data_IF_674110047154
#
_entry.id   IF_674110047154
#
_cell.length_a   1.000
_cell.length_b   1.000
_cell.length_c   1.000
_cell.angle_alpha   90.00
_cell.angle_beta   90.00
_cell.angle_gamma   90.00
#
_symmetry.space_group_name_H-M   'P 1'
#
loop_
_entity.id
_entity.type
_entity.pdbx_description
1 polymer ?
#
# COMPACT_ATOMS: atom_id res chain seq x y z
N UNK A 1 11.43 -13.93 -5.47
CA UNK A 1 11.19 -14.65 -6.37
C UNK A 1 11.57 -16.25 -6.17
N UNK A 2 10.28 -16.87 -6.37
CA UNK A 2 11.02 -18.62 -5.33
C UNK A 2 11.98 -19.17 -6.94
N UNK A 3 11.95 -20.62 -6.89
CA UNK A 3 12.64 -21.02 -7.47
C UNK A 3 12.00 -21.58 -8.68
N UNK A 4 10.23 -20.89 -9.02
CA UNK A 4 9.67 -20.89 -9.61
C UNK A 4 9.86 -19.88 -11.22
N UNK A 5 10.72 -18.82 -10.99
CA UNK A 5 10.80 -18.13 -11.53
C UNK A 5 11.77 -18.17 -12.39
N UNK A 6 13.05 -19.07 -11.98
CA UNK A 6 14.12 -19.39 -12.41
C UNK A 6 14.03 -20.16 -13.42
N UNK A 7 12.85 -21.43 -13.06
CA UNK A 7 12.28 -22.24 -14.11
C UNK A 7 11.39 -21.89 -15.40
N UNK A 8 11.22 -20.45 -15.22
CA UNK A 8 10.22 -19.86 -16.25
C UNK A 8 11.74 -19.44 -17.31
N UNK A 9 12.34 -18.81 -16.91
CA UNK A 9 13.51 -18.08 -17.28
C UNK A 9 14.05 -19.27 -18.04
N UNK A 10 14.61 -20.11 -17.26
CA UNK A 10 15.53 -21.53 -18.25
C UNK A 10 14.39 -22.13 -19.32
N UNK A 11 13.06 -22.10 -19.49
CA UNK A 11 12.16 -22.55 -20.45
C UNK A 11 12.20 -21.53 -21.18
N UNK A 12 12.13 -20.10 -21.21
CA UNK A 12 11.73 -19.11 -22.38
C UNK A 12 12.45 -18.93 -23.58
N UNK A 13 12.11 -19.78 -24.53
CA UNK A 13 12.70 -19.35 -25.80
C UNK A 13 11.80 -17.66 -26.39
N UNK A 14 13.00 -17.70 -26.88
CA UNK A 14 12.37 -16.00 -27.48
C UNK A 14 11.30 -16.47 -28.49
N UNK A 15 10.33 -15.64 -28.30
CA UNK A 15 8.78 -15.63 -29.29
C UNK A 15 9.60 -15.40 -30.65
N UNK A 16 9.06 -15.73 -31.60
CA UNK A 16 9.63 -15.39 -33.19
C UNK A 16 8.95 -14.31 -33.55
N UNK A 17 9.71 -13.77 -34.49
CA UNK A 17 9.04 -12.74 -35.22
C UNK A 17 7.72 -12.51 -35.48
N UNK A 18 7.23 -13.80 -36.12
CA UNK A 18 5.96 -13.46 -35.87
C UNK A 18 4.69 -13.68 -34.81
N UNK A 19 5.02 -13.98 -33.67
CA UNK A 19 4.59 -13.55 -32.77
C UNK A 19 4.74 -11.72 -32.02
N UNK A 20 5.77 -11.57 -32.41
CA UNK A 20 5.97 -9.91 -32.30
C UNK A 20 4.46 -9.11 -33.05
N UNK A 21 4.50 -9.55 -33.94
CA UNK A 21 3.82 -8.87 -35.17
C UNK A 21 2.25 -8.63 -35.04
N UNK A 22 1.43 -9.92 -34.04
CA UNK A 22 0.25 -10.18 -33.68
C UNK A 22 -0.07 -9.60 -32.16
N UNK A 23 1.12 -8.97 -31.35
CA UNK A 23 1.16 -8.67 -30.04
C UNK A 23 1.24 -6.95 -30.51
N UNK A 24 1.82 -6.68 -31.66
CA UNK A 24 1.37 -5.12 -31.90
C UNK A 24 0.23 -5.21 -32.60
N UNK A 25 -0.18 -5.88 -33.28
CA UNK A 25 -1.99 -5.45 -34.16
C UNK A 25 -2.50 -5.37 -33.07
N UNK A 26 -2.61 -6.45 -32.10
CA UNK A 26 -3.55 -5.97 -30.60
C UNK A 26 -3.81 -4.86 -30.14
N UNK A 27 -2.60 -3.80 -30.08
CA UNK A 27 -2.79 -2.41 -29.41
C UNK A 27 -2.98 -1.32 -30.11
N UNK A 28 -3.69 -1.31 -31.25
CA UNK A 28 -4.00 -0.27 -31.98
C UNK A 28 -5.25 -0.10 -32.72
N UNK A 29 -6.05 -1.26 -31.56
CA UNK A 29 -7.90 -1.05 -32.00
C UNK A 29 -8.16 0.33 -30.71
N UNK A 30 -7.99 1.61 -31.02
CA UNK A 30 -8.71 2.58 -30.48
C UNK A 30 -9.58 2.75 -31.01
N UNK A 31 -11.30 2.70 -30.55
CA UNK A 31 -12.29 2.97 -30.25
C UNK A 31 -12.73 4.49 -30.92
N UNK A 32 -12.73 4.82 -32.16
CA UNK A 32 -13.77 6.38 -32.53
C UNK A 32 -14.50 6.33 -32.19
N UNK A 33 -15.62 7.25 -31.42
CA UNK A 33 -16.79 7.56 -31.30
C UNK A 33 -17.52 7.97 -32.91
N UNK A 34 -18.30 7.64 -33.46
CA UNK A 34 -19.01 7.81 -34.49
C UNK A 34 -20.40 8.53 -34.18
N UNK A 35 -20.40 9.82 -34.86
CA UNK A 35 -21.32 10.47 -34.08
C UNK A 35 -22.42 10.15 -34.77
N UNK A 36 -23.96 10.82 -34.44
CA UNK A 36 -25.12 10.07 -34.77
C UNK A 36 -25.29 11.32 -35.78
N UNK A 37 -26.37 10.69 -37.05
CA UNK A 37 -26.92 11.62 -38.19
C UNK A 37 -28.35 12.00 -37.81
N UNK A 38 -28.77 12.31 -38.35
CA UNK A 38 -30.17 13.13 -37.53
C UNK A 38 -31.63 12.34 -38.27
N UNK A 39 -32.90 12.36 -38.47
CA UNK A 39 -34.09 12.91 -38.78
C UNK A 39 -35.40 11.41 -38.85
N UNK A 40 -36.07 11.57 -38.30
CA UNK A 40 -37.01 10.51 -38.44
C UNK A 40 -38.70 10.55 -37.63
N UNK A 41 -39.61 11.85 -37.71
CA UNK A 41 -40.42 12.08 -36.99
C UNK A 41 -41.73 11.23 -37.26
N UNK A 42 -42.50 10.96 -36.20
CA UNK A 42 -43.85 9.43 -36.06
C UNK A 42 -44.51 9.72 -34.58
N UNK A 43 -44.87 10.35 -34.22
CA UNK A 43 -45.89 10.10 -32.76
C UNK A 43 -47.36 9.27 -32.94
N UNK A 44 -48.16 9.02 -32.57
CA UNK A 44 -48.42 8.67 -31.44
C UNK A 44 -49.47 7.40 -31.27
N UNK A 45 -49.50 6.93 -30.26
CA UNK A 45 -50.77 6.29 -29.32
C UNK A 45 -50.58 5.34 -28.75
N UNK A 46 -51.16 5.87 -27.37
CA UNK A 46 -52.13 4.79 -26.45
C UNK A 46 -51.54 3.91 -25.24
N UNK A 47 -51.73 4.89 -24.03
CA UNK A 47 -52.54 3.46 -22.80
C UNK A 47 -53.84 3.48 -23.19
N UNK A 48 -54.26 2.68 -22.02
CA UNK A 48 -53.59 2.26 -20.53
C UNK A 48 -54.13 0.74 -20.10
N UNK A 49 -53.81 0.55 -19.18
CA UNK A 49 -55.08 -0.16 -17.81
C UNK A 49 -54.20 -1.14 -17.23
N UNK A 50 -54.10 -1.57 -15.75
CA UNK A 50 -54.70 -2.18 -14.42
C UNK A 50 -54.54 -3.80 -14.93
N UNK A 51 -53.89 -4.55 -13.93
CA UNK A 51 -54.27 -5.40 -13.31
C UNK A 51 -53.09 -6.21 -11.86
N UNK A 52 -52.56 -5.49 -11.24
CA UNK A 52 -53.46 -6.01 -9.97
C UNK A 52 -53.08 -7.48 -9.40
N UNK A 53 -51.99 -7.37 -8.43
CA UNK A 53 -51.92 -8.43 -7.36
C UNK A 53 -50.72 -9.55 -7.11
N UNK A 54 -49.39 -9.52 -6.47
CA UNK A 54 -48.86 -10.47 -5.94
C UNK A 54 -47.89 -10.22 -5.22
N UNK A 55 -47.99 -9.83 -3.83
CA UNK A 55 -47.43 -10.16 -2.74
C UNK A 55 -46.28 -11.42 -2.74
N UNK A 56 -44.88 -11.12 -2.55
CA UNK A 56 -44.52 -11.65 -1.37
C UNK A 56 -43.15 -11.58 -1.20
N UNK A 57 -42.94 -10.24 0.39
CA UNK A 57 -41.84 -10.12 1.20
C UNK A 57 -41.20 -11.14 1.49
N UNK A 58 -39.68 -11.38 1.10
CA UNK A 58 -39.04 -12.28 1.58
C UNK A 58 -37.59 -10.78 1.94
N UNK A 59 -37.90 -10.22 3.08
CA UNK A 59 -36.12 -9.24 3.95
C UNK A 59 -35.99 -10.78 4.37
N UNK A 60 -34.58 -11.16 3.48
CA UNK A 60 -33.11 -11.72 4.24
C UNK A 60 -32.73 -10.87 5.13
N UNK A 61 -33.20 -10.55 6.13
CA UNK A 61 -32.10 -9.91 7.32
C UNK A 61 -31.29 -11.22 7.80
N UNK A 62 -30.09 -11.31 7.17
CA UNK A 62 -29.05 -11.88 7.99
C UNK A 62 -28.43 -11.51 9.08
N UNK A 63 -29.50 -12.00 9.96
CA UNK A 63 -28.69 -11.73 11.82
C UNK A 63 -27.27 -12.25 11.79
N UNK A 64 -26.41 -11.73 12.26
CA UNK A 64 -25.12 -12.12 12.65
C UNK A 64 -25.42 -12.84 14.22
N UNK A 65 -25.26 -13.94 13.61
CA UNK A 65 -24.94 -14.97 15.21
C UNK A 65 -23.72 -14.55 16.23
N UNK A 66 -24.35 -14.01 17.28
CA UNK A 66 -23.41 -14.30 18.02
C UNK A 66 -23.17 -15.28 19.24
N UNK A 67 -22.63 -16.28 18.95
CA UNK A 67 -22.11 -17.52 19.35
C UNK A 67 -20.84 -17.34 20.57
N UNK A 68 -21.59 -16.86 21.86
CA UNK A 68 -21.18 -17.02 23.06
C UNK A 68 -20.46 -18.81 23.31
N UNK A 69 -19.19 -19.01 23.51
CA UNK A 69 -19.20 -20.35 23.88
C UNK A 69 -18.09 -20.38 24.70
N UNK A 70 -18.53 -20.47 26.07
CA UNK A 70 -17.75 -21.18 27.21
C UNK A 70 -17.78 -22.50 26.71
N UNK A 71 -16.21 -22.87 27.55
CA UNK A 71 -15.75 -24.23 27.75
C UNK A 71 -14.98 -24.89 27.67
N UNK A 72 -13.85 -24.97 27.75
CA UNK A 72 -12.90 -25.99 28.08
C UNK A 72 -12.91 -27.44 28.08
N UNK A 73 -11.78 -27.62 26.95
CA UNK A 73 -11.35 -28.94 27.52
C UNK A 73 -9.81 -29.13 26.85
N UNK A 74 -9.28 -29.32 27.95
CA UNK A 74 -7.38 -29.56 27.76
C UNK A 74 -7.27 -30.84 26.67
N UNK A 75 -6.13 -30.73 25.76
CA UNK A 75 -5.54 -31.85 25.33
C UNK A 75 -4.25 -31.10 24.48
N UNK A 76 -2.85 -30.95 25.32
CA UNK A 76 -1.47 -30.82 24.71
C UNK A 76 -1.24 -31.11 23.35
N UNK A 77 -0.54 -29.89 23.35
CA UNK A 77 0.24 -30.39 21.50
C UNK A 77 1.74 -29.32 22.04
N UNK A 78 2.96 -30.21 21.11
CA UNK A 78 4.14 -29.82 21.71
C UNK A 78 4.60 -28.77 20.39
N UNK A 79 4.41 -27.60 20.92
CA UNK A 79 5.00 -26.37 20.33
C UNK A 79 5.35 -25.05 21.15
N UNK A 80 6.21 -25.38 22.15
CA UNK A 80 6.87 -24.13 23.30
C UNK A 80 8.13 -23.82 22.36
N UNK A 81 8.68 -23.09 21.53
CA UNK A 81 9.50 -22.36 22.14
C UNK A 81 8.83 -20.74 22.27
N UNK A 82 9.14 -20.37 23.68
CA UNK A 82 9.08 -19.42 23.81
C UNK A 82 10.16 -18.38 23.56
N UNK A 83 9.64 -17.29 22.92
CA UNK A 83 10.55 -16.48 22.81
C UNK A 83 11.44 -15.75 24.07
N UNK A 84 12.63 -15.98 24.15
CA UNK A 84 13.27 -15.32 25.66
C UNK A 84 12.85 -13.99 25.63
N UNK A 85 12.21 -13.91 26.59
CA UNK A 85 11.86 -12.50 26.93
C UNK A 85 12.74 -11.73 27.60
N UNK A 86 13.99 -11.05 26.89
CA UNK A 86 15.02 -10.54 27.24
C UNK A 86 14.45 -9.34 28.49
N UNK A 87 14.77 -9.58 29.88
CA UNK A 87 14.72 -8.67 30.73
C UNK A 87 14.64 -7.28 30.40
N UNK A 88 13.55 -6.40 30.30
CA UNK A 88 13.66 -5.05 29.04
C UNK A 88 13.79 -3.88 30.61
N UNK A 89 14.70 -2.90 29.58
CA UNK A 89 14.84 -1.72 30.04
C UNK A 89 13.88 -0.67 30.81
N UNK A 90 14.06 -0.49 32.45
CA UNK A 90 12.81 0.38 32.88
C UNK A 90 13.07 1.73 32.21
N UNK A 91 13.73 2.20 31.34
CA UNK A 91 13.41 3.39 30.76
C UNK A 91 12.24 3.97 29.75
N UNK A 92 11.78 2.90 29.18
CA UNK A 92 10.92 3.23 28.00
C UNK A 92 9.32 3.42 28.67
N UNK A 93 8.91 4.97 28.67
CA UNK A 93 7.64 5.47 29.02
C UNK A 93 6.25 4.90 28.83
N UNK A 94 5.44 5.26 28.90
CA UNK A 94 4.11 4.49 29.17
C UNK A 94 3.82 3.74 27.03
N UNK A 95 3.82 2.50 27.26
CA UNK A 95 3.78 1.68 25.80
C UNK A 95 1.90 2.10 25.27
N UNK A 96 2.09 2.58 24.17
CA UNK A 96 0.87 2.52 23.48
C UNK A 96 -0.29 1.56 23.79
N UNK A 97 -0.87 0.93 24.26
CA UNK A 97 -1.37 -0.59 24.54
C UNK A 97 -2.72 -0.48 23.92
N UNK A 98 -3.33 -1.01 23.00
CA UNK A 98 -4.75 -1.64 23.02
C UNK A 98 -5.13 -2.08 24.82
N UNK A 99 -6.81 -1.84 24.94
CA UNK A 99 -7.37 -2.08 26.10
C UNK A 99 -7.62 -3.68 25.95
N UNK A 100 -7.43 -4.49 27.32
CA UNK A 100 -8.16 -5.50 27.47
C UNK A 100 -9.56 -5.56 28.45
N UNK A 101 -10.45 -6.04 28.08
CA UNK A 101 -10.90 -7.01 27.13
C UNK A 101 -10.62 -5.60 25.89
N UNK A 102 -10.63 -6.22 24.43
CA UNK A 102 -10.29 -5.49 23.51
C UNK A 102 -11.44 -5.80 22.45
N UNK A 103 -11.84 -4.97 21.59
CA UNK A 103 -12.65 -4.90 21.26
C UNK A 103 -12.66 -4.35 19.44
N UNK A 104 -12.66 -5.35 18.50
CA UNK A 104 -12.35 -4.68 17.18
C UNK A 104 -13.10 -4.73 16.49
N UNK A 105 -13.08 -4.12 15.30
CA UNK A 105 -14.26 -3.91 13.78
C UNK A 105 -13.10 -4.57 12.81
N UNK A 106 -13.69 -5.52 12.06
CA UNK A 106 -12.94 -6.15 10.99
C UNK A 106 -13.79 -6.16 9.84
N UNK A 107 -13.31 -5.43 8.97
CA UNK A 107 -13.57 -5.18 7.73
C UNK A 107 -12.67 -6.04 6.58
N UNK A 108 -13.35 -6.88 6.07
CA UNK A 108 -12.72 -8.25 5.43
C UNK A 108 -13.33 -7.71 3.78
N UNK A 109 -12.51 -7.88 3.10
CA UNK A 109 -12.52 -7.89 1.59
C UNK A 109 -12.86 -9.14 1.12
N UNK A 110 -13.44 -10.29 1.02
CA UNK A 110 -13.81 -11.45 0.83
C UNK A 110 -13.58 -11.67 -1.12
N UNK A 111 -13.50 -10.94 -1.65
CA UNK A 111 -12.61 -11.12 -2.77
C UNK A 111 -11.26 -10.83 -3.09
N UNK A 112 -10.47 -10.52 -1.50
CA UNK A 112 -9.22 -10.05 -2.05
C UNK A 112 -8.14 -11.18 -2.33
N UNK A 113 -7.21 -10.78 -3.12
CA UNK A 113 -6.09 -11.75 -3.25
C UNK A 113 -6.37 -12.93 -3.98
N UNK A 114 -6.46 -14.13 -3.92
CA UNK A 114 -7.06 -15.51 -4.21
C UNK A 114 -8.94 -16.03 -3.62
N UNK A 115 -9.16 -14.87 -3.49
CA UNK A 115 -10.86 -14.89 -2.55
C UNK A 115 -10.77 -15.72 -1.58
N UNK A 116 -9.99 -16.01 -1.06
CA UNK A 116 -9.49 -17.13 0.27
C UNK A 116 -10.06 -15.98 1.67
N UNK A 117 -10.18 -14.50 1.47
CA UNK A 117 -9.82 -13.53 2.94
C UNK A 117 -10.70 -14.75 4.09
N UNK A 118 -11.83 -14.87 3.70
CA UNK A 118 -12.68 -15.39 4.51
C UNK A 118 -13.19 -16.45 5.40
N UNK A 119 -12.33 -17.68 4.68
CA UNK A 119 -11.79 -19.13 4.64
C UNK A 119 -10.52 -18.79 5.91
N UNK A 120 -9.27 -17.63 5.67
CA UNK A 120 -8.25 -17.86 6.07
C UNK A 120 -8.98 -17.26 7.46
N UNK A 121 -9.48 -16.06 8.15
CA UNK A 121 -10.73 -15.78 8.75
C UNK A 121 -10.71 -16.49 9.73
N UNK A 122 -11.84 -16.87 9.04
CA UNK A 122 -12.35 -18.50 9.97
C UNK A 122 -10.81 -19.41 10.63
N UNK A 123 -10.15 -20.49 9.86
CA UNK A 123 -9.42 -21.24 9.79
C UNK A 123 -8.05 -20.45 10.68
N UNK A 124 -7.57 -19.52 10.80
CA UNK A 124 -6.48 -18.84 11.30
C UNK A 124 -6.65 -17.66 12.25
N UNK A 125 -7.42 -16.66 11.73
CA UNK A 125 -7.52 -15.21 12.60
C UNK A 125 -8.20 -15.27 13.91
N UNK A 126 -9.30 -16.00 13.45
CA UNK A 126 -10.42 -15.83 14.67
C UNK A 126 -10.10 -17.20 16.04
N UNK A 127 -9.78 -18.37 16.15
CA UNK A 127 -8.73 -18.98 17.09
C UNK A 127 -8.01 -18.35 17.87
N UNK A 128 -6.36 -17.47 17.13
CA UNK A 128 -5.81 -16.87 17.29
C UNK A 128 -6.27 -15.23 18.31
N UNK A 129 -7.41 -14.63 17.98
CA UNK A 129 -8.34 -13.66 18.46
C UNK A 129 -8.53 -14.07 19.54
N UNK A 130 -9.38 -15.48 19.67
CA UNK A 130 -10.22 -16.09 20.64
C UNK A 130 -9.37 -16.26 21.94
N UNK A 131 -7.91 -16.94 21.84
CA UNK A 131 -7.36 -17.45 22.35
C UNK A 131 -6.69 -16.22 23.51
N UNK A 132 -6.51 -15.20 22.60
CA UNK A 132 -6.08 -13.75 23.18
C UNK A 132 -7.19 -12.83 23.59
N UNK A 133 -8.25 -13.33 23.94
CA UNK A 133 -9.43 -12.68 24.62
C UNK A 133 -9.96 -11.22 23.73
N UNK A 134 -9.77 -11.13 21.86
CA UNK A 134 -10.16 -10.22 21.24
C UNK A 134 -11.02 -10.42 20.99
N UNK A 135 -12.68 -9.70 21.19
CA UNK A 135 -13.55 -9.64 20.67
C UNK A 135 -13.51 -9.39 19.41
N UNK A 136 -14.63 -9.26 18.53
CA UNK A 136 -14.82 -9.46 16.52
C UNK A 136 -15.98 -8.79 16.50
N UNK A 137 -16.43 -7.79 15.59
CA UNK A 137 -17.42 -7.42 14.90
C UNK A 137 -16.92 -8.02 13.19
N UNK A 138 -17.46 -8.55 12.56
CA UNK A 138 -16.93 -9.26 10.92
C UNK A 138 -17.44 -8.35 10.05
N UNK A 139 -17.45 -7.05 9.46
CA UNK A 139 -17.99 -6.93 8.47
C UNK A 139 -17.30 -7.03 7.01
N UNK A 140 -18.27 -7.63 5.78
CA UNK A 140 -17.89 -7.77 4.26
C UNK A 140 -17.99 -6.75 3.94
N UNK A 141 -16.91 -6.67 2.97
CA UNK A 141 -17.20 -5.64 2.06
C UNK A 141 -17.46 -6.26 0.67
N UNK A 142 -18.14 -5.17 0.11
CA UNK A 142 -19.15 -5.87 -1.01
C UNK A 142 -18.97 -5.58 -2.46
N UNK A 143 -18.66 -4.20 -2.61
CA UNK A 143 -17.40 -3.41 -3.73
C UNK A 143 -16.53 -1.93 -3.40
N UNK A 144 -16.26 -1.67 -4.81
CA UNK A 144 -15.15 -0.84 -4.17
C UNK A 144 -15.64 0.20 -3.39
N UNK A 145 -15.13 0.64 -2.85
CA UNK A 145 -15.22 1.83 -1.55
C UNK A 145 -16.26 1.48 -0.93
N UNK A 146 -16.12 0.56 -0.33
CA UNK A 146 -17.59 0.74 0.38
C UNK A 146 -17.11 0.11 1.98
N UNK A 147 -16.01 0.28 1.97
CA UNK A 147 -14.80 0.31 3.61
C UNK A 147 -14.52 1.24 3.77
N UNK A 148 -14.80 2.77 2.98
CA UNK A 148 -14.63 4.35 2.99
C UNK A 148 -15.95 4.44 3.51
N UNK A 149 -16.91 4.20 2.80
CA UNK A 149 -18.25 4.20 3.46
C UNK A 149 -18.62 3.76 4.84
N UNK A 150 -18.53 2.48 5.45
CA UNK A 150 -18.40 1.69 6.25
C UNK A 150 -17.61 2.40 7.33
N UNK A 151 -16.82 3.12 7.45
CA UNK A 151 -16.18 3.98 8.48
C UNK A 151 -16.34 5.63 8.74
N UNK A 152 -16.90 5.61 7.09
CA UNK A 152 -17.18 7.06 7.66
C UNK A 152 -18.69 7.61 7.85
N UNK A 153 -19.93 6.06 8.07
CA UNK A 153 -21.08 5.81 9.09
C UNK A 153 -20.61 5.30 10.06
N UNK A 154 -19.78 4.52 10.50
CA UNK A 154 -19.69 3.57 11.74
C UNK A 154 -19.59 4.59 12.91
N UNK A 155 -20.22 4.34 13.87
CA UNK A 155 -19.84 4.71 15.26
C UNK A 155 -18.50 4.34 15.79
N UNK A 156 -17.67 5.17 15.89
CA UNK A 156 -16.15 4.35 15.67
C UNK A 156 -15.75 4.43 17.66
N UNK A 157 -16.64 5.25 18.42
CA UNK A 157 -16.42 5.00 19.73
C UNK A 157 -16.76 3.73 20.45
N UNK A 158 -17.37 2.90 19.89
CA UNK A 158 -17.45 1.00 19.97
C UNK A 158 -16.39 0.30 19.90
N UNK A 159 -15.48 0.82 19.24
CA UNK A 159 -14.43 -0.15 18.80
C UNK A 159 -13.17 0.46 19.21
N UNK A 160 -11.91 -0.37 19.96
CA UNK A 160 -10.68 -0.35 19.89
C UNK A 160 -9.93 0.29 18.96
N UNK A 161 -10.05 -0.69 18.18
CA UNK A 161 -9.16 -0.91 17.11
C UNK A 161 -10.21 -1.00 15.74
N UNK A 162 -9.81 -1.05 14.50
CA UNK A 162 -10.02 -0.80 13.12
C UNK A 162 -9.18 -2.26 12.19
N UNK A 163 -9.97 -3.30 12.48
CA UNK A 163 -9.04 -4.18 11.56
C UNK A 163 -9.01 -4.59 10.29
N UNK A 164 -8.49 -4.72 9.03
CA UNK A 164 -8.26 -4.19 7.83
C UNK A 164 -8.01 -5.50 7.22
N UNK A 165 -8.70 -6.32 7.02
CA UNK A 165 -8.14 -7.67 5.71
C UNK A 165 -8.49 -7.77 4.37
N UNK A 166 -7.32 -7.43 3.73
CA UNK A 166 -7.48 -7.72 2.53
C UNK A 166 -5.74 -6.78 1.91
N UNK A 167 -5.77 -6.84 0.64
CA UNK A 167 -4.53 -6.05 0.75
C UNK A 167 -4.17 -4.56 1.05
N UNK A 168 -3.51 -3.77 0.39
CA UNK A 168 -3.04 -2.30 0.69
C UNK A 168 -4.41 -1.48 0.21
N UNK A 169 -4.93 -2.02 -0.84
CA UNK A 169 -6.20 -0.88 -1.68
C UNK A 169 -7.18 -0.43 -0.26
N UNK A 170 -7.67 -1.61 0.26
CA UNK A 170 -8.76 -1.41 1.28
C UNK A 170 -8.09 -0.59 2.10
N UNK A 171 -7.06 -0.54 3.21
CA UNK A 171 -6.70 0.27 4.21
C UNK A 171 -6.28 1.79 3.62
N UNK A 172 -6.61 2.02 2.39
CA UNK A 172 -6.42 3.42 1.30
C UNK A 172 -7.55 4.08 1.58
N UNK A 173 -8.80 2.90 1.30
CA UNK A 173 -10.32 3.33 1.32
C UNK A 173 -10.57 3.74 2.94
N UNK A 174 -10.10 2.98 4.28
CA UNK A 174 -10.30 2.77 5.39
C UNK A 174 -10.10 4.43 6.08
N UNK A 175 -9.16 4.60 5.51
CA UNK A 175 -7.81 5.57 5.72
C UNK A 175 -8.43 7.01 5.33
N UNK A 176 -8.95 6.97 3.94
CA UNK A 176 -9.63 8.30 3.74
C UNK A 176 -10.81 8.34 3.83
N UNK A 177 -11.50 7.12 3.96
CA UNK A 177 -13.05 7.42 4.97
C UNK A 177 -12.95 7.57 6.20
N UNK A 178 -12.37 7.88 7.14
CA UNK A 178 -11.75 8.18 8.30
C UNK A 178 -11.94 9.91 8.25
N UNK A 179 -10.79 9.93 7.61
CA UNK A 179 -10.38 11.80 6.46
C UNK A 179 -11.60 12.32 6.23
N UNK A 180 -12.84 11.82 5.29
CA UNK A 180 -13.59 12.46 5.46
C UNK A 180 -14.98 12.89 6.31
N UNK A 181 -14.46 12.55 7.46
CA UNK A 181 -15.34 12.44 8.40
C UNK A 181 -15.48 13.82 8.75
N UNK A 182 -16.71 14.41 9.65
CA UNK A 182 -16.54 15.81 10.00
C UNK A 182 -15.57 15.69 11.49
N UNK A 183 -15.57 14.66 12.35
CA UNK A 183 -14.87 14.51 12.95
C UNK A 183 -13.75 13.75 12.80
N UNK A 184 -12.64 14.09 11.61
CA UNK A 184 -11.36 13.79 11.32
C UNK A 184 -10.48 13.53 12.13
N UNK A 185 -10.39 14.42 13.34
CA UNK A 185 -9.27 14.73 13.42
C UNK A 185 -9.20 13.60 14.96
N UNK A 186 -10.08 13.16 15.24
CA UNK A 186 -10.53 12.05 16.32
C UNK A 186 -10.84 10.78 15.80
N UNK A 187 -11.05 10.79 14.86
CA UNK A 187 -11.37 9.25 13.90
C UNK A 187 -9.92 8.71 13.42
N UNK A 188 -8.88 10.25 12.76
CA UNK A 188 -7.85 9.12 12.56
C UNK A 188 -7.05 8.74 13.60
N UNK A 189 -7.08 9.05 14.95
CA UNK A 189 -6.80 8.68 15.83
C UNK A 189 -7.38 7.39 16.44
N UNK A 190 -7.72 6.51 15.43
CA UNK A 190 -8.57 5.18 15.62
C UNK A 190 -7.40 4.41 15.16
N UNK A 191 -6.70 3.76 16.30
CA UNK A 191 -5.51 2.53 15.64
C UNK A 191 -6.15 1.55 14.92
N UNK A 192 -5.61 1.93 14.17
CA UNK A 192 -5.38 0.67 12.64
C UNK A 192 -4.74 -0.78 13.36
N UNK A 193 -5.13 -2.01 11.85
CA UNK A 193 -4.33 -2.94 12.07
C UNK A 193 -4.50 -3.82 10.69
N UNK A 194 -3.47 -3.89 10.10
CA UNK A 194 -3.17 -4.41 8.81
C UNK A 194 -3.45 -6.16 8.53
N UNK A 195 -4.15 -6.78 7.99
CA UNK A 195 -3.64 -8.37 8.11
C UNK A 195 -3.96 -8.89 6.54
N UNK A 196 -2.94 -8.96 6.36
CA UNK A 196 -2.80 -9.05 4.59
C UNK A 196 -3.58 -10.53 4.29
N UNK A 197 -4.13 -10.46 3.71
CA UNK A 197 -5.49 -11.28 2.44
C UNK A 197 -5.62 -10.53 1.15
N UNK A 198 -4.69 -9.78 0.80
CA UNK A 198 -4.68 -9.19 -0.63
C UNK A 198 -3.42 -10.15 -1.97
N UNK A 199 -3.15 -9.46 -2.41
CA UNK A 199 -2.05 -9.36 -3.60
C UNK A 199 -0.85 -8.94 -3.32
N UNK A 200 -0.93 -7.73 -2.07
CA UNK A 200 0.22 -6.75 -2.60
C UNK A 200 0.88 -6.81 -1.19
N UNK A 201 0.24 -6.35 -0.06
CA UNK A 201 0.07 -7.21 1.07
C UNK A 201 1.44 -5.83 1.91
N UNK A 202 2.18 -5.07 1.34
CA UNK A 202 3.01 -4.41 1.48
C UNK A 202 3.16 -3.61 2.75
N UNK A 203 2.00 -3.29 2.89
CA UNK A 203 1.99 -2.71 4.57
C UNK A 203 2.37 -3.39 6.16
N UNK A 204 1.64 -4.72 5.63
CA UNK A 204 1.62 -6.07 6.52
C UNK A 204 3.22 -6.98 6.48
N UNK A 205 3.98 -6.37 5.41
CA UNK A 205 5.19 -7.02 5.33
C UNK A 205 5.96 -6.17 6.04
N UNK A 206 6.09 -4.38 5.91
CA UNK A 206 6.58 -3.71 6.57
C UNK A 206 6.51 -3.99 8.08
N UNK A 207 5.23 -3.74 8.62
CA UNK A 207 4.72 -4.25 9.99
C UNK A 207 6.09 -5.43 10.60
N UNK A 208 5.55 -6.46 9.90
CA UNK A 208 6.37 -7.98 9.99
C UNK A 208 7.77 -7.36 10.10
N UNK A 209 7.97 -6.72 9.42
CA UNK A 209 9.76 -6.33 9.26
C UNK A 209 10.38 -5.31 10.54
N UNK A 210 9.41 -4.41 10.48
CA UNK A 210 9.60 -3.30 11.67
C UNK A 210 9.23 -4.47 13.56
N UNK A 211 8.60 -5.23 13.48
CA UNK A 211 8.60 -5.64 14.28
C UNK A 211 9.28 -6.94 14.59
N UNK A 212 10.37 -7.29 13.88
CA UNK A 212 11.86 -7.73 14.21
C UNK A 212 11.20 -9.33 13.40
N UNK A 213 10.62 -9.73 12.79
CA UNK A 213 9.99 -11.23 12.15
C UNK A 213 11.05 -10.89 10.78
N UNK A 214 11.24 -12.09 10.66
CA UNK A 214 11.98 -12.88 9.13
C UNK A 214 10.82 -12.37 8.15
N UNK A 215 10.94 -12.13 6.95
CA UNK A 215 10.47 -11.70 5.70
C UNK A 215 10.05 -13.21 5.30
N UNK A 216 8.72 -13.08 5.73
CA UNK A 216 7.67 -14.33 4.92
C UNK A 216 6.46 -13.83 4.31
N UNK A 217 5.67 -14.44 3.51
CA UNK A 217 4.69 -14.46 2.89
C UNK A 217 3.28 -14.92 3.01
N UNK A 218 2.62 -14.99 2.26
CA UNK A 218 1.32 -15.35 2.69
C UNK A 218 0.19 -16.07 4.11
N UNK A 219 0.18 -17.02 4.39
CA UNK A 219 -0.35 -17.34 5.41
C UNK A 219 0.23 -16.99 7.07
N UNK A 220 2.05 -17.65 6.53
CA UNK A 220 3.01 -16.96 7.44
C UNK A 220 2.77 -15.40 7.78
N UNK A 221 2.71 -14.60 6.60
CA UNK A 221 2.61 -13.32 7.34
C UNK A 221 1.27 -13.18 7.62
N UNK A 222 0.10 -13.63 7.64
CA UNK A 222 -0.92 -13.25 8.08
C UNK A 222 -0.76 -13.68 9.81
N UNK A 223 -0.21 -14.72 10.21
CA UNK A 223 -0.35 -15.58 11.12
C UNK A 223 0.55 -14.33 12.01
N UNK A 224 1.82 -13.89 11.90
CA UNK A 224 2.62 -13.13 12.44
C UNK A 224 1.76 -11.49 12.28
N UNK A 225 1.48 -11.00 11.46
CA UNK A 225 0.14 -9.74 11.90
C UNK A 225 -0.76 -10.16 12.73
N UNK A 226 -1.26 -11.27 12.80
CA UNK A 226 -1.97 -11.61 13.31
C UNK A 226 -1.79 -11.34 15.16
N UNK A 227 -0.60 -11.93 15.38
CA UNK A 227 -0.29 -11.80 16.53
C UNK A 227 0.19 -10.63 16.68
N UNK A 228 0.80 -9.66 16.40
CA UNK A 228 1.28 -8.85 16.15
C UNK A 228 -0.40 -7.44 17.16
N UNK A 229 -1.49 -8.10 16.53
CA UNK A 229 -2.57 -7.52 16.96
C UNK A 229 -3.14 -8.04 18.03
N UNK A 230 -2.78 -9.87 18.68
CA UNK A 230 -2.98 -10.14 19.87
C UNK A 230 -1.36 -9.32 20.73
N UNK A 231 -0.47 -8.97 20.59
CA UNK A 231 0.24 -8.23 21.32
C UNK A 231 -0.10 -6.66 21.94
N UNK A 232 -1.31 -6.16 20.85
CA UNK A 232 -1.83 -4.77 21.25
C UNK A 232 -0.97 -3.81 20.95
N UNK A 233 0.38 -4.20 20.81
CA UNK A 233 1.33 -2.57 20.83
C UNK A 233 1.03 -2.15 19.95
N UNK A 234 1.05 -0.98 19.76
CA UNK A 234 1.01 0.68 18.91
C UNK A 234 2.14 1.25 18.83
N UNK A 235 1.92 1.41 17.50
CA UNK A 235 3.60 2.61 17.28
C UNK A 235 3.12 3.67 16.22
N UNK A 236 3.08 5.03 16.10
CA UNK A 236 2.64 5.93 15.44
C UNK A 236 3.14 6.04 14.08
N UNK A 237 2.67 6.16 12.69
CA UNK A 237 2.79 6.42 11.50
C UNK A 237 3.10 7.64 10.71
N UNK A 238 3.43 7.68 9.67
CA UNK A 238 3.60 8.53 8.63
C UNK A 238 2.30 8.69 7.96
N UNK A 239 1.81 9.79 7.58
CA UNK A 239 0.29 10.20 6.40
C UNK A 239 0.89 10.76 5.37
N UNK A 240 0.96 10.49 4.58
CA UNK A 240 0.89 11.13 2.68
C UNK A 240 -0.04 11.89 2.63
N UNK A 241 -0.29 13.25 2.83
CA UNK A 241 -1.04 13.93 2.23
C UNK A 241 -0.77 14.08 0.55
N UNK A 242 -1.53 14.03 -0.47
CA UNK A 242 -1.55 14.28 -1.66
C UNK A 242 -2.64 15.30 -2.53
N UNK A 243 -2.08 16.13 -3.30
CA UNK A 243 -2.98 17.15 -4.24
C UNK A 243 -2.76 17.26 -5.17
N UNK A 244 -3.41 16.99 -6.19
CA UNK A 244 -3.50 16.74 -7.83
C UNK A 244 -4.03 18.14 -8.48
N UNK A 245 -4.13 18.49 -9.99
CA UNK A 245 -4.03 19.61 -10.31
C UNK A 245 -5.58 19.32 -10.78
N UNK A 246 -6.43 18.52 -10.24
CA UNK A 246 -7.82 18.46 -10.57
C UNK A 246 -8.39 18.61 -9.72
N UNK A 247 -7.52 19.25 -8.48
CA UNK A 247 -8.34 19.69 -7.05
C UNK A 247 -8.89 18.41 -6.40
N UNK A 248 -8.60 17.52 -6.64
CA UNK A 248 -8.30 16.03 -5.28
C UNK A 248 -7.35 16.14 -4.30
N UNK A 249 -7.62 16.07 -3.11
CA UNK A 249 -7.25 15.79 -1.95
C UNK A 249 -7.10 14.42 -1.39
N UNK A 250 -6.32 13.61 -1.33
CA UNK A 250 -6.42 12.14 -1.03
C UNK A 250 -5.22 11.97 0.37
N UNK A 251 -5.00 10.81 1.02
CA UNK A 251 -3.99 10.61 2.11
C UNK A 251 -4.04 8.74 1.47
N UNK A 252 -2.54 8.57 1.37
CA UNK A 252 -1.59 7.62 1.80
C UNK A 252 -0.55 7.36 2.79
N UNK A 253 -0.96 6.16 2.80
CA UNK A 253 -0.32 5.16 4.11
C UNK A 253 0.99 3.93 3.62
N UNK A 254 1.05 3.96 2.52
CA UNK A 254 2.04 3.33 1.59
C UNK A 254 3.32 4.06 0.52
N UNK A 255 2.56 4.46 -0.36
CA UNK A 255 3.11 5.01 -1.72
C UNK A 255 2.97 5.37 -2.87
N UNK A 256 2.91 6.20 -3.49
CA UNK A 256 2.92 6.80 -4.76
C UNK A 256 4.16 6.21 -6.12
N UNK A 257 3.64 5.28 -6.63
CA UNK A 257 4.10 5.35 -8.27
C UNK A 257 3.64 5.79 -9.49
N UNK A 258 4.80 5.84 -9.98
CA UNK A 258 4.54 6.26 -11.60
C UNK A 258 5.28 5.67 -12.45
N UNK A 259 4.98 5.60 -13.77
CA UNK A 259 5.51 4.94 -14.57
C UNK A 259 5.49 3.54 -14.35
N UNK A 260 6.45 2.77 -14.97
CA UNK A 260 6.54 1.21 -14.96
C UNK A 260 5.90 0.51 -13.60
N UNK A 261 6.22 0.98 -12.18
CA UNK A 261 5.87 0.06 -11.61
C UNK A 261 3.84 0.36 -11.99
N UNK A 262 3.62 1.67 -12.18
CA UNK A 262 2.15 1.77 -11.66
C UNK A 262 1.35 1.18 -13.33
N UNK A 263 2.30 0.74 -14.22
CA UNK A 263 2.12 0.21 -15.06
C UNK A 263 1.69 -1.54 -14.90
N UNK A 264 2.42 -2.03 -14.57
CA UNK A 264 2.63 -3.30 -13.52
C UNK A 264 1.61 -3.64 -13.00
N UNK A 265 1.06 -2.65 -12.22
CA UNK A 265 -0.49 -2.58 -11.57
C UNK A 265 -1.29 -2.83 -12.27
N UNK A 266 -1.81 -1.90 -12.96
CA UNK A 266 -2.92 -1.43 -14.27
C UNK A 266 -2.78 -2.92 -15.25
N UNK A 267 -2.11 -3.29 -16.10
CA UNK A 267 -1.72 -4.58 -16.66
C UNK A 267 -2.07 -5.69 -15.66
N UNK A 268 -1.47 -6.06 -14.95
CA UNK A 268 -1.44 -7.43 -14.19
C UNK A 268 -3.14 -7.56 -13.38
N UNK A 269 -3.66 -6.38 -13.03
CA UNK A 269 -5.32 -6.13 -12.87
C UNK A 269 -5.71 -7.63 -13.34
N UNK A 270 -5.80 -7.76 -15.11
CA UNK A 270 -6.39 -8.42 -15.47
C UNK A 270 -6.31 -9.54 -15.40
N UNK A 271 -4.80 -10.21 -14.40
CA UNK A 271 -4.40 -11.57 -13.53
C UNK A 271 -4.76 -11.86 -12.62
N UNK A 272 -5.88 -11.10 -12.02
CA UNK A 272 -6.03 -11.26 -10.47
C UNK A 272 -5.70 -12.65 -9.29
N UNK A 273 -6.35 -13.33 -10.09
CA UNK A 273 -6.38 -14.76 -10.39
C UNK A 273 -5.23 -15.32 -9.57
N UNK A 274 -4.04 -14.64 -10.30
CA UNK A 274 -2.96 -15.41 -9.98
C UNK A 274 -1.88 -15.04 -8.40
N UNK A 275 -2.69 -14.32 -7.90
CA UNK A 275 -2.39 -14.01 -6.38
C UNK A 275 -1.08 -12.87 -6.74
N UNK A 276 -0.20 -12.90 -6.38
CA UNK A 276 1.40 -12.21 -6.26
C UNK A 276 1.66 -12.53 -7.32
N UNK A 277 1.56 -13.39 -8.06
CA UNK A 277 2.53 -13.82 -9.16
C UNK A 277 1.77 -13.37 -10.60
N UNK A 278 0.83 -12.34 -10.60
CA UNK A 278 0.05 -11.54 -11.59
C UNK A 278 1.65 -10.29 -11.70
N UNK A 279 2.09 -9.90 -10.79
CA UNK A 279 2.94 -8.58 -10.51
C UNK A 279 4.88 -8.78 -11.15
N UNK A 280 5.22 -10.33 -10.99
CA UNK A 280 6.11 -10.95 -11.61
C UNK A 280 5.88 -11.17 -13.28
N UNK A 281 4.91 -11.74 -13.56
CA UNK A 281 4.23 -11.72 -15.14
C UNK A 281 4.30 -10.57 -15.60
N UNK A 282 3.46 -9.05 -14.48
CA UNK A 282 3.81 -7.87 -15.35
C UNK A 282 4.98 -7.42 -15.83
N UNK A 283 5.44 -7.16 -14.49
CA UNK A 283 6.82 -6.89 -15.00
C UNK A 283 7.38 -7.71 -15.94
N UNK A 284 7.85 -8.72 -16.13
CA UNK A 284 8.23 -9.42 -17.45
C UNK A 284 7.52 -8.58 -19.08
N UNK A 285 6.51 -8.60 -18.93
CA UNK A 285 5.61 -7.99 -19.94
C UNK A 285 6.02 -7.35 -20.28
N UNK A 286 6.10 -6.05 -18.90
CA UNK A 286 6.77 -4.61 -19.11
C UNK A 286 7.62 -4.39 -19.82
N UNK A 287 8.63 -5.69 -19.21
CA UNK A 287 10.25 -5.02 -19.81
C UNK A 287 10.65 -5.31 -20.38
N UNK A 288 9.81 -6.07 -21.22
CA UNK A 288 9.96 -6.41 -22.88
C UNK A 288 9.60 -5.44 -23.74
N UNK A 289 8.54 -4.59 -23.08
CA UNK A 289 7.76 -3.20 -23.78
C UNK A 289 7.90 -1.86 -22.43
N UNK A 290 9.57 -1.82 -22.39
CA UNK A 290 9.84 -1.07 -21.61
C UNK A 290 10.10 0.57 -22.39
N UNK A 291 9.25 1.44 -21.54
CA UNK A 291 8.63 2.58 -21.75
C UNK A 291 9.92 4.11 -20.96
N UNK A 292 9.41 5.45 -21.52
CA UNK A 292 9.66 6.60 -20.73
C UNK A 292 8.74 7.44 -20.68
N UNK A 293 9.11 8.13 -19.37
CA UNK A 293 7.61 8.93 -19.44
C UNK A 293 8.61 10.21 -19.21
N UNK A 294 7.89 11.14 -19.69
CA UNK A 294 8.28 13.17 -19.67
C UNK A 294 7.32 13.64 -18.39
N UNK A 295 8.56 13.60 -17.88
CA UNK A 295 8.01 14.66 -16.56
C UNK A 295 8.69 15.65 -16.16
N UNK A 296 8.43 16.42 -14.86
CA UNK A 296 9.45 17.10 -14.22
C UNK A 296 9.16 16.94 -12.64
N UNK A 297 10.23 16.29 -11.71
CA UNK A 297 10.37 16.13 -10.53
C UNK A 297 11.10 17.21 -9.75
N UNK A 298 10.51 17.37 -8.64
CA UNK A 298 11.16 18.36 -7.76
C UNK A 298 10.88 17.92 -6.17
N UNK A 299 11.39 17.88 -5.56
CA UNK A 299 11.42 17.64 -3.42
C UNK A 299 12.16 18.34 -2.97
N UNK A 300 11.70 18.19 -1.37
CA UNK A 300 12.32 18.54 -0.09
C UNK A 300 12.66 17.81 -0.04
N UNK A 301 14.24 17.62 0.27
CA UNK A 301 15.28 16.71 1.15
C UNK A 301 15.05 16.58 2.54
N UNK A 302 15.20 15.98 2.93
CA UNK A 302 14.96 15.49 4.68
C UNK A 302 16.22 16.30 5.11
N UNK A 303 16.11 16.83 6.22
CA UNK A 303 16.84 17.57 6.83
C UNK A 303 17.34 18.52 6.32
N UNK A 304 16.71 19.20 5.80
CA UNK A 304 16.89 20.54 5.31
C UNK A 304 16.24 21.72 6.36
N UNK A 305 17.29 22.85 6.57
CA UNK A 305 16.73 23.80 7.44
C UNK A 305 15.14 24.77 6.83
N UNK A 306 14.17 24.06 6.67
CA UNK A 306 13.28 25.42 6.02
C UNK A 306 12.39 25.77 6.95
N UNK A 307 12.61 26.87 7.25
CA UNK A 307 11.47 27.40 7.86
C UNK A 307 9.85 26.94 7.29
N UNK A 308 8.94 26.61 8.23
CA UNK A 308 7.62 26.62 7.24
C UNK A 308 6.74 27.31 6.83
N UNK A 309 6.56 27.81 5.68
CA UNK A 309 5.86 28.39 4.98
C UNK A 309 4.49 28.42 5.56
N UNK A 310 4.08 29.83 5.49
CA UNK A 310 2.35 29.87 5.70
C UNK A 310 1.43 29.29 4.38
N UNK A 311 0.74 28.47 5.08
CA UNK A 311 -0.07 27.84 4.36
C UNK A 311 -0.85 28.42 3.82
N UNK A 312 -0.50 28.43 2.13
CA UNK A 312 -1.80 29.24 1.38
C UNK A 312 -3.18 28.73 1.63
N UNK A 313 -4.35 29.65 1.75
CA UNK A 313 -5.87 29.58 2.19
C UNK A 313 -6.45 28.37 0.74
N UNK A 314 -5.61 28.28 -0.44
CA UNK A 314 -6.43 27.39 -1.11
C UNK A 314 -5.58 26.04 -0.98
N UNK A 315 -4.96 25.45 0.09
CA UNK A 315 -4.10 24.35 1.02
C UNK A 315 -5.15 23.92 2.15
N UNK A 316 -6.21 24.61 2.56
CA UNK A 316 -6.55 25.28 3.56
C UNK A 316 -7.86 23.98 3.50
N UNK A 317 -7.13 22.58 3.14
CA UNK A 317 -8.73 21.53 3.35
C UNK A 317 -8.87 20.98 4.00
N UNK A 318 -9.79 20.02 4.68
CA UNK A 318 -9.77 19.00 5.37
C UNK A 318 -8.79 18.54 5.74
N UNK A 319 -8.01 18.06 6.74
CA UNK A 319 -6.69 17.27 6.84
C UNK A 319 -5.82 17.83 8.06
N UNK A 320 -4.57 17.88 7.74
CA UNK A 320 -3.42 18.05 8.18
C UNK A 320 -2.74 19.10 7.71
N UNK A 321 -2.01 20.43 8.03
CA UNK A 321 -1.70 21.35 7.37
C UNK A 321 -0.11 20.79 6.47
N UNK A 322 -0.45 21.46 5.38
CA UNK A 322 0.66 21.12 4.48
C UNK A 322 1.49 22.07 3.92
N UNK A 323 2.15 22.19 5.31
CA UNK A 323 2.97 24.01 5.90
C UNK A 323 4.40 23.89 4.79
N UNK A 324 4.98 22.75 3.87
CA UNK A 324 5.94 22.84 2.37
C UNK A 324 4.97 22.51 1.33
N UNK A 325 3.91 22.74 0.97
CA UNK A 325 3.11 22.76 -0.21
C UNK A 325 2.77 24.15 -0.51
N UNK A 326 3.03 24.54 -1.80
CA UNK A 326 2.46 25.92 -2.25
C UNK A 326 1.33 25.70 -3.16
N UNK A 327 0.59 26.46 -3.73
CA UNK A 327 -0.24 25.59 -4.80
C UNK A 327 0.38 25.23 -6.75
N UNK A 328 -0.18 23.84 -7.07
CA UNK A 328 0.50 23.42 -8.10
C UNK A 328 0.81 24.41 -9.04
N UNK A 329 0.19 25.60 -9.08
CA UNK A 329 -0.10 26.78 -10.39
C UNK A 329 1.01 27.91 -10.04
N UNK A 330 1.48 27.25 -8.75
CA UNK A 330 2.67 28.38 -8.29
C UNK A 330 4.07 27.68 -8.90
N UNK A 331 5.50 28.43 -8.80
CA UNK A 331 6.59 27.62 -8.89
C UNK A 331 6.56 27.37 -8.24
N UNK A 332 7.95 25.85 -8.56
CA UNK A 332 8.40 25.14 -6.97
C UNK A 332 9.44 26.06 -6.20
N UNK A 333 9.09 25.88 -4.76
CA UNK A 333 10.08 26.94 -4.23
C UNK A 333 11.31 26.68 -4.71
N UNK A 334 12.22 27.68 -4.13
CA UNK A 334 13.88 28.02 -5.10
C UNK A 334 14.53 27.17 -4.20
N UNK A 335 14.45 26.47 -3.01
CA UNK A 335 14.83 25.51 -2.32
C UNK A 335 14.64 24.59 -1.90
N UNK A 336 13.79 23.98 -2.83
CA UNK A 336 13.48 22.41 -3.43
C UNK A 336 14.40 22.38 -4.63
N UNK A 337 14.92 20.88 -4.73
CA UNK A 337 15.78 20.08 -5.25
C UNK A 337 14.80 20.01 -6.69
N UNK A 338 14.84 20.69 -8.02
CA UNK A 338 14.46 20.18 -8.95
C UNK A 338 15.29 19.55 -10.07
N UNK A 339 14.54 18.70 -10.11
CA UNK A 339 15.55 17.61 -11.40
C UNK A 339 15.69 17.57 -12.34
N UNK A 340 17.33 18.02 -12.79
CA UNK A 340 17.32 18.09 -14.37
C UNK A 340 17.36 17.39 -15.56
N UNK A 341 16.71 16.25 -15.12
CA UNK A 341 16.42 14.96 -16.19
C UNK A 341 14.86 15.30 -16.11
N UNK A 342 14.15 15.21 -17.57
CA UNK A 342 12.60 15.22 -17.76
C UNK A 342 12.20 13.74 -18.02
N UNK A 343 13.15 12.59 -18.55
CA UNK A 343 12.75 11.24 -18.86
C UNK A 343 13.11 10.31 -17.61
N UNK A 344 11.73 9.65 -17.63
CA UNK A 344 11.77 8.50 -16.50
C UNK A 344 11.54 7.46 -16.80
N UNK A 345 12.05 6.03 -16.36
CA UNK A 345 11.38 4.69 -16.35
C UNK A 345 10.85 4.79 -14.97
N UNK A 346 10.48 5.22 -14.09
CA UNK A 346 9.65 4.93 -13.01
C UNK A 346 10.06 6.75 -12.10
N UNK A 347 8.82 6.78 -11.25
CA UNK A 347 9.13 7.27 -9.92
C UNK A 347 8.35 6.69 -9.28
N UNK A 348 9.04 6.90 -7.39
CA UNK A 348 8.41 6.06 -6.50
C UNK A 348 8.40 6.59 -5.06
N UNK A 349 7.19 7.76 -4.89
CA UNK A 349 7.64 7.60 -3.52
C UNK A 349 7.01 6.62 -2.38
N UNK A 350 7.90 6.17 -1.30
CA UNK A 350 7.62 4.98 -0.71
C UNK A 350 7.60 6.20 1.03
N UNK A 351 6.43 5.30 1.34
CA UNK A 351 6.61 5.56 2.93
C UNK A 351 7.14 4.49 4.50
N UNK A 352 7.45 3.26 3.81
CA UNK A 352 7.81 2.21 4.43
C UNK A 352 8.71 1.08 3.71
N UNK A 353 9.02 0.14 3.93
CA UNK A 353 10.12 -0.61 3.78
C UNK A 353 9.61 -1.76 2.48
N UNK A 354 8.53 -1.86 2.58
CA UNK A 354 7.99 -2.77 0.91
C UNK A 354 7.35 -1.98 0.23
N UNK A 355 7.26 -2.81 -0.88
CA UNK A 355 6.43 -2.23 -2.49
C UNK A 355 5.56 -3.39 -2.44
N UNK A 356 5.96 -4.41 -2.09
CA UNK A 356 5.31 -5.80 -1.91
C UNK A 356 5.53 -6.63 -0.59
N UNK A 357 4.92 -7.44 -0.72
CA UNK A 357 5.47 -8.70 0.45
C UNK A 357 6.48 -9.69 0.10
N UNK A 358 7.27 -9.99 -1.09
CA UNK A 358 8.25 -10.00 -1.66
C UNK A 358 9.05 -9.07 -2.16
N UNK A 359 8.90 -7.51 -1.91
CA UNK A 359 9.56 -7.00 -2.31
C UNK A 359 10.26 -5.83 -1.28
N UNK A 360 11.20 -5.89 -0.89
CA UNK A 360 12.04 -4.78 -0.06
C UNK A 360 12.61 -3.83 -0.22
N UNK A 361 11.88 -2.96 -0.78
CA UNK A 361 12.01 -1.60 -1.38
C UNK A 361 13.31 -0.75 -1.10
N UNK A 362 12.94 -0.72 0.21
CA UNK A 362 13.58 0.55 1.79
C UNK A 362 14.20 0.10 2.47
N UNK A 363 15.06 -0.62 2.43
CA UNK A 363 15.31 -1.65 3.49
C UNK A 363 16.15 -0.12 4.97
N UNK A 364 16.23 0.71 4.42
CA UNK A 364 16.53 2.02 5.35
C UNK A 364 15.33 2.37 6.18
N UNK A 365 14.35 2.03 5.24
CA UNK A 365 13.29 2.67 5.91
C UNK A 365 12.80 2.64 7.73
N UNK A 366 12.19 3.07 7.90
CA UNK A 366 11.66 3.14 9.57
C UNK A 366 11.06 3.24 9.85
N UNK A 367 10.07 3.13 10.86
CA UNK A 367 8.70 3.03 11.09
C UNK A 367 7.84 4.71 11.36
N UNK A 368 8.59 5.43 11.89
CA UNK A 368 8.26 6.91 12.34
C UNK A 368 9.17 7.75 12.05
N UNK A 369 9.77 7.91 11.04
CA UNK A 369 11.35 8.58 10.27
C UNK A 369 11.01 9.74 10.16
N UNK A 370 9.90 9.93 9.72
CA UNK A 370 9.15 11.96 9.47
C UNK A 370 9.54 12.16 7.77
N UNK A 371 9.80 10.73 6.86
CA UNK A 371 10.40 11.01 5.41
C UNK A 371 9.63 9.81 4.65
N UNK A 372 9.80 10.36 3.51
CA UNK A 372 9.34 9.58 2.67
C UNK A 372 10.38 8.92 1.78
N UNK A 373 10.66 7.88 1.22
CA UNK A 373 11.87 6.97 0.10
C UNK A 373 12.02 7.67 -1.05
N UNK A 374 12.07 8.81 -1.59
CA UNK A 374 11.67 8.53 -3.14
C UNK A 374 12.76 8.07 -4.09
N UNK A 375 12.58 6.96 -4.54
CA UNK A 375 13.46 6.24 -5.73
C UNK A 375 13.05 6.90 -7.17
N UNK A 376 13.77 7.39 -7.84
CA UNK A 376 13.96 7.37 -9.63
C UNK A 376 14.60 7.28 -10.32
N UNK A 377 14.08 6.43 -11.41
CA UNK A 377 14.78 5.59 -12.55
C UNK A 377 15.10 6.07 -13.45
N UNK A 378 16.22 6.68 -14.31
CA UNK A 378 16.29 7.72 -15.47
C UNK A 378 16.00 6.83 -16.33
N UNK A 379 15.59 7.32 -17.59
CA UNK A 379 15.59 6.77 -18.62
C UNK A 379 17.20 6.48 -19.60
N UNK A 380 17.13 5.61 -20.36
CA UNK A 380 18.74 4.77 -20.97
C UNK A 380 18.95 3.69 -19.79
N UNK A 381 18.36 2.98 -19.00
CA UNK A 381 18.75 1.99 -17.75
C UNK A 381 18.70 0.63 -19.27
N UNK A 382 19.36 -0.09 -18.97
CA UNK A 382 18.93 -1.38 -19.88
C UNK A 382 18.06 -2.02 -19.19
N UNK A 383 17.15 -2.87 -20.00
CA UNK A 383 16.45 -4.10 -19.58
C UNK A 383 16.96 -4.57 -18.46
N UNK A 384 18.16 -5.13 -18.75
CA UNK A 384 18.96 -6.53 -18.17
C UNK A 384 19.11 -5.38 -17.12
N UNK A 385 20.04 -4.54 -16.67
CA UNK A 385 19.80 -3.37 -15.57
C UNK A 385 18.33 -3.64 -14.41
N UNK A 386 17.61 -3.27 -15.11
CA UNK A 386 16.40 -2.50 -14.22
C UNK A 386 16.02 -4.05 -14.02
N UNK A 387 15.99 -5.47 -14.63
CA UNK A 387 15.66 -6.70 -13.84
C UNK A 387 16.25 -7.25 -12.71
N UNK A 388 17.75 -6.59 -12.91
CA UNK A 388 19.11 -7.50 -11.83
C UNK A 388 18.55 -6.33 -10.46
N UNK A 389 18.21 -4.83 -10.36
CA UNK A 389 17.34 -4.64 -9.04
C UNK A 389 16.22 -4.88 -9.04
N UNK A 390 15.42 -5.29 -9.60
CA UNK A 390 13.88 -5.71 -9.07
C UNK A 390 14.70 -7.00 -8.33
N UNK A 391 15.02 -7.70 -9.25
CA UNK A 391 15.75 -9.17 -8.13
C UNK A 391 16.12 -8.88 -7.26
N UNK A 392 17.25 -8.39 -7.45
CA UNK A 392 17.91 -8.10 -6.29
C UNK A 392 17.21 -7.12 -4.74
N UNK A 393 16.14 -6.54 -5.47
CA UNK A 393 14.89 -5.83 -4.38
C UNK A 393 14.23 -6.86 -3.58
N UNK A 394 14.16 -8.20 -3.73
CA UNK A 394 13.64 -9.28 -2.64
C UNK A 394 14.60 -9.00 -1.93
N UNK A 395 15.87 -8.87 -1.67
CA UNK A 395 16.46 -9.23 -0.41
C UNK A 395 16.92 -7.64 0.08
N UNK A 396 16.62 -6.58 -0.27
CA UNK A 396 16.96 -4.99 -0.40
C UNK A 396 18.05 -4.72 -0.67
N UNK A 397 18.83 -5.69 -1.74
CA UNK A 397 19.79 -5.57 -2.33
C UNK A 397 20.27 -4.79 -3.35
N UNK A 398 19.00 -4.38 -3.57
CA UNK A 398 19.51 -3.41 -5.12
C UNK A 398 20.24 -2.28 -5.02
N UNK A 399 20.09 -1.55 -3.62
CA UNK A 399 21.56 -0.40 -3.58
C UNK A 399 22.62 -0.79 -3.76
N UNK A 400 23.21 -1.46 -3.89
CA UNK A 400 24.49 -2.53 -3.58
C UNK A 400 24.78 -2.12 -5.31
N UNK A 401 23.95 -2.05 -6.37
CA UNK A 401 24.48 -2.29 -7.53
C UNK A 401 25.05 -0.90 -7.92
N UNK A 402 25.80 -0.56 -8.45
CA UNK A 402 26.32 0.76 -9.32
C UNK A 402 25.73 0.68 -10.31
N UNK A 403 24.80 1.10 -10.58
CA UNK A 403 23.37 1.92 -11.07
C UNK A 403 23.18 3.76 -11.39
N UNK A 404 23.86 3.83 -11.94
CA UNK A 404 24.05 5.44 -12.59
C UNK A 404 22.24 6.15 -12.87
N UNK A 405 21.88 5.43 -13.10
CA UNK A 405 20.42 5.34 -13.51
C UNK A 405 19.56 5.52 -12.59
N UNK A 406 19.90 4.76 -11.19
CA UNK A 406 18.83 4.77 -10.24
C UNK A 406 19.22 5.71 -8.82
N UNK A 407 18.17 6.74 -8.48
CA UNK A 407 18.64 7.75 -7.69
C UNK A 407 17.32 6.95 -6.35
N UNK A 408 17.89 7.63 -5.24
CA UNK A 408 17.43 7.32 -3.72
C UNK A 408 17.85 8.49 -2.82
N UNK A 409 16.56 9.30 -2.74
CA UNK A 409 16.57 10.65 -1.56
C UNK A 409 15.14 10.22 -1.00
N UNK A 410 16.02 10.37 0.72
CA UNK A 410 14.86 11.02 2.00
C UNK A 410 14.30 12.15 1.46
N UNK A 411 13.37 12.68 1.24
CA UNK A 411 12.18 13.37 1.42
C UNK A 411 11.04 13.70 2.41
N UNK A 412 10.53 15.27 2.58
CA UNK A 412 9.97 15.70 3.20
C UNK A 412 8.24 16.13 2.32
N UNK A 413 8.68 16.03 1.38
CA UNK A 413 7.56 16.49 0.24
C UNK A 413 8.16 16.38 -1.28
N UNK A 414 7.08 16.54 -2.09
CA UNK A 414 7.52 16.30 -3.60
C UNK A 414 6.72 16.58 -4.98
N UNK A 415 7.03 17.07 -5.91
CA UNK A 415 5.66 17.89 -6.60
C UNK A 415 6.39 16.97 -7.87
N UNK A 416 5.40 16.30 -8.75
CA UNK A 416 5.61 14.80 -10.07
C UNK A 416 4.83 15.46 -10.95
N UNK A 417 4.74 16.27 -12.07
CA UNK A 417 4.46 16.97 -12.98
C UNK A 417 4.23 16.16 -14.08
N UNK A 418 3.58 14.60 -14.59
CA UNK A 418 3.61 14.31 -16.32
C UNK A 418 3.13 15.64 -16.70
N UNK A 419 3.93 15.53 -18.17
CA UNK A 419 4.32 16.68 -19.73
C UNK A 419 3.65 15.97 -20.58
N UNK A 420 3.33 14.88 -20.95
CA UNK A 420 2.84 13.60 -21.66
C UNK A 420 1.36 13.40 -21.63
N UNK A 421 0.87 13.31 -20.34
CA UNK A 421 -0.03 12.98 -19.53
C UNK A 421 0.04 11.01 -20.31
N UNK A 422 1.25 10.94 -20.38
CA UNK A 422 1.09 9.18 -20.53
C UNK A 422 1.77 8.32 -19.21
N UNK A 423 1.10 7.50 -19.00
CA UNK A 423 1.03 6.33 -17.44
C UNK A 423 0.10 6.58 -16.64
N UNK A 424 0.29 6.03 -15.53
CA UNK A 424 -1.10 5.74 -14.44
C UNK A 424 -0.29 6.35 -13.21
N UNK A 425 -1.19 6.81 -11.89
CA UNK A 425 -0.43 6.77 -10.72
C UNK A 425 -1.11 5.47 -10.34
N UNK A 426 -0.23 5.13 -9.35
CA UNK A 426 -0.90 3.89 -8.53
C UNK A 426 -0.59 4.42 -7.04
N UNK A 427 -0.98 4.57 -6.31
CA UNK A 427 -1.47 5.15 -5.03
C UNK A 427 -1.69 4.20 -3.92
N UNK A 428 -1.11 3.43 -3.32
CA UNK A 428 -1.68 2.58 -2.39
C UNK A 428 -1.86 1.19 -3.08
N UNK A 429 -1.44 1.17 -4.17
CA UNK A 429 -1.98 -0.01 -4.78
C UNK A 429 -3.63 0.54 -5.83
N UNK A 430 -4.06 1.69 -5.45
CA UNK A 430 -5.43 2.07 -6.52
C UNK A 430 -4.62 3.32 -7.61
N UNK A 431 -5.79 3.09 -8.56
CA UNK A 431 -4.57 3.72 -9.76
C UNK A 431 -5.56 5.09 -10.06
N UNK A 432 -4.87 6.12 -10.59
CA UNK A 432 -5.31 7.33 -10.76
C UNK A 432 -4.82 7.74 -11.82
N UNK A 433 -5.51 8.76 -12.69
CA UNK A 433 -5.14 9.46 -13.91
C UNK A 433 -3.87 10.13 -13.80
N UNK A 434 -3.05 10.10 -14.37
CA UNK A 434 -1.79 11.15 -14.52
C UNK A 434 -1.99 12.97 -14.87
N UNK A 435 -2.01 13.39 -14.20
CA UNK A 435 -1.70 14.60 -13.39
C UNK A 435 -0.72 15.46 -12.89
N UNK A 436 -0.73 16.38 -12.62
CA UNK A 436 0.48 17.48 -11.57
C UNK A 436 -0.32 16.59 -10.40
N UNK A 437 0.55 16.24 -9.30
CA UNK A 437 0.97 15.92 -8.24
C UNK A 437 1.94 15.78 -7.62
N UNK A 438 1.68 16.51 -6.39
CA UNK A 438 2.49 17.36 -4.43
C UNK A 438 1.71 16.19 -3.87
N UNK A 439 2.90 16.38 -3.14
CA UNK A 439 2.70 15.45 -1.55
C UNK A 439 3.87 15.83 -0.59
N UNK A 440 3.32 15.80 1.33
CA UNK A 440 4.07 16.32 2.06
C UNK A 440 3.84 14.89 2.95
N UNK A 441 5.20 14.58 3.64
CA UNK A 441 4.88 14.15 4.96
C UNK A 441 4.34 14.11 6.13
N UNK A 442 3.07 13.65 7.05
CA UNK A 442 3.00 14.58 8.43
C UNK A 442 3.47 12.91 9.00
N UNK A 443 4.70 12.84 9.89
CA UNK A 443 5.39 12.29 10.63
C UNK A 443 4.29 12.15 12.08
N UNK A 444 4.52 10.55 12.41
CA UNK A 444 3.89 10.11 13.54
C UNK A 444 2.05 10.93 13.86
N UNK A 445 1.49 10.43 12.66
CA UNK A 445 -0.04 10.87 12.26
C UNK A 445 -1.21 10.06 12.60
N UNK A 446 -0.77 8.87 12.83
CA UNK A 446 -2.11 8.36 12.86
C UNK A 446 -1.07 6.82 14.24
N UNK A 447 -1.92 6.15 14.54
CA UNK A 447 -1.84 4.69 15.39
C UNK A 447 -2.23 3.51 14.43
N UNK A 448 -0.67 2.58 14.51
CA UNK A 448 -1.38 1.18 13.93
C UNK A 448 -0.40 0.30 15.24
N UNK A 449 -1.18 -1.24 14.71
CA UNK A 449 -0.76 -1.71 15.54
C UNK A 449 0.78 -2.66 14.85
N UNK A 450 1.40 -2.79 15.35
CA UNK A 450 3.02 -2.74 14.71
C UNK A 450 3.98 -3.73 15.84
N UNK A 451 3.33 -3.96 16.83
CA UNK A 451 4.44 -4.98 17.49
C UNK A 451 5.57 -4.02 18.32
N UNK A 452 5.15 -2.63 18.50
CA UNK A 452 6.69 -1.88 18.81
C UNK A 452 7.75 -2.01 17.73
N UNK A 453 7.75 -1.06 17.42
CA UNK A 453 8.69 -0.68 16.05
C UNK A 453 10.27 -0.88 16.87
N UNK A 454 10.58 -2.28 17.02
CA UNK A 454 11.89 -2.25 16.87
C UNK A 454 12.96 -1.63 15.71
N UNK A 455 12.95 -0.79 15.83
CA UNK A 455 14.70 -1.09 14.71
C UNK A 455 15.78 -2.05 14.47
N UNK A 456 16.02 -2.52 13.01
CA UNK A 456 16.92 -3.20 12.84
C UNK A 456 17.91 -3.83 13.79
N UNK A 457 18.02 -4.98 14.56
CA UNK A 457 19.65 -4.76 15.22
C UNK A 457 20.63 -4.28 14.97
N UNK A 458 21.37 -3.38 15.76
CA UNK A 458 22.38 -2.91 15.12
C UNK A 458 23.66 -3.58 14.66
N UNK A 459 23.32 -3.05 12.68
CA UNK A 459 24.61 -4.01 11.91
C UNK A 459 25.82 -3.54 12.84
N UNK A 460 26.08 -4.90 13.35
CA UNK A 460 27.25 -5.48 13.62
C UNK A 460 28.12 -4.64 12.96
N UNK A 461 28.59 -3.49 12.80
CA UNK A 461 30.12 -3.06 13.09
C UNK A 461 31.42 -3.51 12.26
N UNK A 462 31.76 -3.91 11.29
CA UNK A 462 32.55 -4.53 10.74
C UNK A 462 33.66 -4.61 11.88
N UNK A 463 34.06 -5.66 12.61
CA UNK A 463 35.40 -5.82 13.60
C UNK A 463 36.67 -5.22 12.79
N UNK A 464 36.93 -3.64 13.12
CA UNK A 464 38.51 -3.13 12.69
C UNK A 464 39.51 -4.17 12.55
N UNK A 465 39.75 -5.18 11.99
CA UNK A 465 40.80 -5.85 11.95
C UNK A 465 42.41 -4.97 12.62
N UNK A 466 43.04 -5.48 13.63
CA UNK A 466 43.64 -4.61 14.32
C UNK A 466 44.94 -4.74 13.25
N UNK A 467 45.64 -3.58 12.95
CA UNK A 467 47.04 -3.45 12.48
C UNK A 467 47.52 -4.72 12.62
N UNK A 468 48.30 -5.22 11.57
CA UNK A 468 49.34 -6.36 11.81
C UNK A 468 50.46 -5.77 12.71
N UNK A 469 51.05 -6.67 13.04
CA UNK A 469 52.41 -6.45 13.86
C UNK A 469 53.12 -6.40 13.05
N UNK A 470 54.35 -5.05 13.01
CA UNK A 470 55.31 -5.27 12.34
C UNK A 470 56.62 -5.92 13.30
N UNK A 471 57.35 -6.72 12.02
CA UNK A 471 57.94 -7.66 12.53
C UNK A 471 59.38 -7.09 12.74
N UNK A 472 59.59 -7.50 14.23
CA UNK A 472 61.18 -7.33 14.78
C UNK A 472 62.37 -7.50 14.42
#
# INVERSE_FOLDING_TARGET
MSAQVLGFLRNWTPLSLAARQDLAAAGNDAVTPTAPAPGGEGEPHSQPRDALLGSTDKELKARAAVTEGSAATTLGTPWQREPRVEAMDPASGPRNLLPRPCRVLVLLNPRGGKGKALQLFQSLVQPLLAEAQVSFTLMLTERRNHARELVRAEELGRWDALVVMSGDGLMHEVVNGLMERPDWETAIQKPLCSLPAGSGNALAASLNHYAGYEQVTNEDLLTNCTQLLCQRLLSPMNLLSLHTASGLRLFSVLSLAWGFIADVDLESEKYRRLGEMRFTLGTFLRLAALRTYRGQLAYLPAGSAVSKMPTSPALMQQGPVDAHLVPLEEPVPSHWTVVPHQDFVLVLALLHTHLGSEMFAAPMGRCAAGVMHLFYVRAGVSRTMLLRLFLAMEKGKHMEYDCPYLVHVPVVAFRLEPKDGRGVFAVDGELMVSEAVQGQVHPDYFWMVSGGCRGPPPSQEPQQMPPPEEPL
#
